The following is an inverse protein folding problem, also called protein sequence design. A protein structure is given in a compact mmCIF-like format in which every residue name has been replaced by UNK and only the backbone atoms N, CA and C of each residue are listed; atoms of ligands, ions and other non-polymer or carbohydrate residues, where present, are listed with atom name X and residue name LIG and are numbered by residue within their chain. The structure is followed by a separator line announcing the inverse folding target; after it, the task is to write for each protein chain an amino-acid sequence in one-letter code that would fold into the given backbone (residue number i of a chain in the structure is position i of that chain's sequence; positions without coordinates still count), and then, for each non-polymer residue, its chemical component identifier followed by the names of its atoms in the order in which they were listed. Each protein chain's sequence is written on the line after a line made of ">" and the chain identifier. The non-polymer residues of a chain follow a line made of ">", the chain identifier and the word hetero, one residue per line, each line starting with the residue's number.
data_IF_727363861955
#
_entry.id   IF_727363861955
#
_cell.length_a   1.000
_cell.length_b   1.000
_cell.length_c   1.000
_cell.angle_alpha   90.00
_cell.angle_beta   90.00
_cell.angle_gamma   90.00
#
_symmetry.space_group_name_H-M   'P 1'
#
loop_
_entity.id
_entity.type
_entity.pdbx_description
1 polymer ?
#
# COMPACT_ATOMS: atom_id res chain seq x y z
N UNK A 1 27.67 10.17 19.24
CA UNK A 1 27.72 9.84 17.84
C UNK A 1 27.66 10.60 17.25
N UNK A 2 28.23 10.81 15.65
CA UNK A 2 28.39 11.87 15.08
C UNK A 2 26.69 12.13 14.22
N UNK A 3 26.57 13.28 14.16
CA UNK A 3 24.99 13.17 13.12
C UNK A 3 25.63 13.37 11.88
N UNK A 4 24.52 12.17 10.98
CA UNK A 4 25.00 12.63 9.72
C UNK A 4 24.16 13.99 8.87
N UNK A 5 24.55 14.86 8.12
CA UNK A 5 24.11 15.97 7.76
C UNK A 5 24.11 15.89 6.11
N UNK A 6 23.13 16.31 5.54
CA UNK A 6 23.18 16.77 4.03
C UNK A 6 23.79 18.03 4.35
N UNK A 7 24.99 17.77 2.79
CA UNK A 7 25.37 19.28 2.57
C UNK A 7 24.47 20.20 2.35
N UNK A 8 24.93 21.86 2.71
CA UNK A 8 23.99 22.48 2.43
C UNK A 8 23.07 22.64 1.06
N UNK A 9 24.12 23.16 -0.03
CA UNK A 9 24.12 22.48 -1.35
C UNK A 9 23.51 21.88 -1.80
N UNK A 10 22.94 20.55 -1.51
CA UNK A 10 22.16 19.21 -1.73
C UNK A 10 20.59 19.76 -0.61
N UNK A 11 20.82 20.44 0.18
CA UNK A 11 19.81 19.85 1.27
C UNK A 11 18.49 20.51 0.96
N UNK A 12 17.45 20.09 0.15
CA UNK A 12 16.17 20.60 -0.05
C UNK A 12 15.14 19.52 0.53
N UNK A 13 14.38 20.50 1.74
CA UNK A 13 12.83 19.56 2.72
C UNK A 13 12.25 19.40 1.41
N UNK A 14 12.03 18.20 0.72
CA UNK A 14 10.74 17.33 0.03
C UNK A 14 9.06 17.83 0.60
N UNK A 15 8.90 18.55 0.31
CA UNK A 15 7.25 18.55 0.89
C UNK A 15 6.31 17.42 -0.02
N UNK A 16 5.28 16.65 0.49
CA UNK A 16 3.78 16.77 -0.47
C UNK A 16 2.49 17.44 0.33
N UNK A 17 1.94 16.61 0.08
CA UNK A 17 0.08 16.91 1.19
C UNK A 17 0.38 15.73 1.98
N UNK A 18 0.16 16.04 3.16
CA UNK A 18 -0.22 15.32 4.17
C UNK A 18 -1.35 15.24 4.81
N UNK A 19 -2.81 14.38 4.20
CA UNK A 19 -4.08 14.56 4.68
C UNK A 19 -3.66 13.57 6.52
N UNK A 20 -4.15 13.88 7.44
CA UNK A 20 -4.38 13.54 8.96
C UNK A 20 -5.07 12.33 8.81
N UNK A 21 -4.70 10.65 8.70
CA UNK A 21 -5.56 10.45 8.96
C UNK A 21 -5.71 9.57 10.21
N UNK A 22 -5.17 10.17 11.46
CA UNK A 22 -4.88 9.24 12.15
C UNK A 22 -4.67 7.92 12.34
N UNK A 23 -3.96 7.62 11.69
CA UNK A 23 -3.65 5.84 12.00
C UNK A 23 -4.78 5.34 10.85
N UNK A 24 -5.84 5.83 10.47
CA UNK A 24 -7.30 5.26 9.80
C UNK A 24 -7.23 5.31 8.16
N UNK A 25 -6.05 5.56 7.41
CA UNK A 25 -5.70 5.85 6.26
C UNK A 25 -7.04 4.93 5.31
N UNK A 26 -6.98 3.86 5.44
CA UNK A 26 -8.00 2.89 4.76
C UNK A 26 -9.30 3.45 4.88
N UNK A 27 -10.04 3.37 6.13
CA UNK A 27 -11.35 3.53 6.47
C UNK A 27 -11.54 5.11 5.95
N UNK A 28 -10.95 6.03 5.97
CA UNK A 28 -11.16 7.19 5.55
C UNK A 28 -11.20 7.27 3.83
N UNK A 29 -9.93 6.40 3.67
CA UNK A 29 -9.74 6.93 1.98
C UNK A 29 -11.15 5.78 1.29
N UNK A 30 -11.93 4.98 1.74
CA UNK A 30 -12.93 4.08 1.34
C UNK A 30 -14.13 5.02 1.45
N UNK A 31 -14.04 5.17 2.69
CA UNK A 31 -15.72 6.24 2.90
C UNK A 31 -15.66 7.30 2.09
N UNK A 32 -14.40 8.22 1.98
CA UNK A 32 -14.22 8.86 0.94
C UNK A 32 -14.29 9.19 -0.58
N UNK A 33 -14.00 8.15 -0.83
CA UNK A 33 -14.15 7.38 -2.17
C UNK A 33 -15.47 7.03 -2.13
N UNK A 34 -15.85 6.15 -1.76
CA UNK A 34 -17.38 6.00 -1.53
C UNK A 34 -18.46 7.33 -1.40
N UNK A 35 -17.79 8.57 -0.77
CA UNK A 35 -19.11 9.66 -0.53
C UNK A 35 -18.69 10.12 -1.52
N UNK A 36 -17.51 10.68 -2.24
CA UNK A 36 -17.33 11.29 -3.81
C UNK A 36 -18.40 10.43 -5.00
N UNK A 37 -18.50 9.05 -5.18
CA UNK A 37 -18.80 8.81 -6.05
C UNK A 37 -20.22 8.50 -5.70
N UNK A 38 -20.94 8.70 -4.61
CA UNK A 38 -22.52 9.05 -4.48
C UNK A 38 -22.93 10.27 -4.58
N UNK A 39 -22.15 11.30 -4.41
CA UNK A 39 -22.50 12.56 -4.73
C UNK A 39 -22.51 13.13 -6.21
N UNK A 40 -21.94 11.89 -7.07
CA UNK A 40 -21.69 12.33 -8.42
C UNK A 40 -21.22 13.60 -9.19
N UNK A 41 -21.77 13.96 -10.83
CA UNK A 41 -21.50 15.51 -10.51
C UNK A 41 -22.49 16.21 -10.84
N UNK A 42 -22.07 17.19 -10.24
CA UNK A 42 -22.58 18.84 -10.04
C UNK A 42 -22.03 19.82 -10.13
N UNK A 43 -23.16 20.60 -10.04
CA UNK A 43 -21.90 21.99 -10.16
C UNK A 43 -21.10 22.36 -8.88
N UNK A 44 -20.11 22.88 -9.01
CA UNK A 44 -18.82 23.01 -7.67
C UNK A 44 -19.50 23.30 -6.49
N UNK A 45 -20.04 24.31 -6.50
CA UNK A 45 -20.57 24.68 -4.91
C UNK A 45 -21.48 23.82 -4.20
N UNK A 46 -22.42 22.82 -5.23
CA UNK A 46 -23.24 21.76 -4.73
C UNK A 46 -22.67 20.92 -4.38
N UNK A 47 -21.26 20.56 -5.26
CA UNK A 47 -20.38 19.40 -4.96
C UNK A 47 -19.94 19.64 -3.92
N UNK A 48 -18.96 20.48 -3.40
CA UNK A 48 -18.49 20.81 -2.09
C UNK A 48 -18.98 20.70 -0.92
N UNK A 49 -20.35 20.91 -0.85
CA UNK A 49 -21.32 21.12 -0.03
C UNK A 49 -21.84 19.89 0.64
N UNK A 50 -21.82 18.93 -0.75
CA UNK A 50 -22.41 17.48 -0.31
C UNK A 50 -21.49 16.37 0.07
N UNK A 51 -20.20 16.84 -0.37
CA UNK A 51 -18.92 16.55 0.15
C UNK A 51 -18.76 16.90 1.51
N UNK A 52 -18.78 17.88 1.64
CA UNK A 52 -18.26 18.18 3.02
C UNK A 52 -19.33 18.22 3.99
N UNK A 53 -20.43 17.61 3.90
CA UNK A 53 -21.95 17.15 4.70
C UNK A 53 -21.00 15.80 4.88
N UNK A 54 -20.92 14.77 3.43
CA UNK A 54 -20.91 13.17 3.96
C UNK A 54 -19.90 13.40 4.76
N UNK A 55 -18.54 13.84 4.47
CA UNK A 55 -16.95 13.78 5.66
C UNK A 55 -17.49 14.67 6.81
N UNK A 56 -18.50 15.32 7.13
CA UNK A 56 -18.63 15.23 8.51
C UNK A 56 -19.54 14.53 8.99
N UNK A 57 -20.28 13.49 8.04
CA UNK A 57 -20.98 12.09 8.88
C UNK A 57 -19.92 11.10 9.42
N UNK A 58 -19.04 11.41 8.91
CA UNK A 58 -17.64 10.16 9.34
C UNK A 58 -17.81 9.76 10.91
N UNK A 59 -17.97 8.49 10.73
CA UNK A 59 -17.78 8.05 12.38
C UNK A 59 -16.10 8.77 13.21
N UNK A 60 -15.00 8.35 12.76
CA UNK A 60 -14.16 8.69 13.04
C UNK A 60 -13.65 10.22 13.00
N UNK A 61 -14.12 11.27 12.45
CA UNK A 61 -14.14 12.42 12.82
C UNK A 61 -14.59 13.38 14.09
N UNK A 62 -13.38 12.92 15.16
CA UNK A 62 -14.14 13.31 16.51
C UNK A 62 -14.25 14.90 17.10
N UNK A 63 -13.62 15.69 16.13
CA UNK A 63 -13.44 17.07 16.18
C UNK A 63 -14.55 17.60 15.39
N UNK A 64 -15.09 17.28 13.97
CA UNK A 64 -16.12 17.60 13.32
C UNK A 64 -15.48 19.36 13.38
N UNK A 65 -14.59 19.89 12.76
CA UNK A 65 -14.49 20.98 12.62
C UNK A 65 -14.41 21.39 11.09
N UNK A 66 -14.78 22.42 10.89
CA UNK A 66 -14.76 22.67 8.96
C UNK A 66 -13.76 22.66 8.53
N UNK A 67 -12.73 23.30 9.26
CA UNK A 67 -11.22 23.25 8.80
C UNK A 67 -10.53 21.84 8.26
N UNK A 68 -10.75 21.23 9.33
CA UNK A 68 -10.51 19.35 9.26
C UNK A 68 -10.95 18.88 7.82
N UNK A 69 -12.48 18.64 7.65
CA UNK A 69 -13.48 18.63 6.75
C UNK A 69 -13.30 18.93 5.45
N UNK A 70 -12.28 20.56 5.34
CA UNK A 70 -11.79 21.14 4.06
C UNK A 70 -10.43 20.41 3.80
N UNK A 71 -9.75 20.14 4.55
CA UNK A 71 -8.29 19.46 4.62
C UNK A 71 -8.62 18.49 3.85
N UNK A 72 -9.65 17.51 4.63
CA UNK A 72 -9.53 16.28 4.17
C UNK A 72 -10.19 16.32 2.44
N UNK A 73 -11.00 16.90 2.31
CA UNK A 73 -11.35 16.83 1.19
C UNK A 73 -10.57 17.21 -0.24
N UNK A 74 -9.66 18.20 0.35
CA UNK A 74 -9.22 19.17 -0.22
C UNK A 74 -7.51 17.82 -0.54
N UNK A 75 -7.30 17.95 0.94
CA UNK A 75 -5.70 17.02 0.36
C UNK A 75 -5.57 15.56 0.08
N UNK A 76 -7.28 15.26 0.62
CA UNK A 76 -6.73 13.55 -0.15
C UNK A 76 -7.29 13.66 -1.38
N UNK A 77 -8.14 14.58 -1.78
CA UNK A 77 -8.43 14.66 -3.60
C UNK A 77 -7.21 15.14 -4.31
N UNK A 78 -6.33 16.07 -3.91
CA UNK A 78 -5.55 16.59 -4.68
C UNK A 78 -3.94 15.50 -4.49
N UNK A 79 -3.94 14.46 -3.27
CA UNK A 79 -2.73 13.62 -3.47
C UNK A 79 -3.18 12.48 -4.40
N UNK A 80 -4.52 12.08 -3.96
CA UNK A 80 -4.88 10.98 -4.44
C UNK A 80 -5.85 11.19 -5.77
N UNK A 81 -6.04 12.20 -6.08
CA UNK A 81 -7.01 12.43 -7.31
C UNK A 81 -8.32 11.89 -7.47
N UNK A 82 -8.88 12.09 -6.64
CA UNK A 82 -10.65 11.68 -6.56
C UNK A 82 -11.49 12.43 -7.21
N UNK A 83 -10.84 13.96 -6.92
CA UNK A 83 -12.15 15.02 -8.14
C UNK A 83 -11.51 15.31 -9.30
N UNK A 84 -12.35 14.96 -10.28
CA UNK A 84 -12.12 15.81 -11.54
C UNK A 84 -12.46 17.08 -11.47
N UNK A 85 -12.38 18.20 -11.48
CA UNK A 85 -12.47 19.51 -11.95
C UNK A 85 -12.88 19.94 -13.57
N UNK A 86 -13.90 20.23 -13.65
CA UNK A 86 -14.19 21.08 -15.24
C UNK A 86 -14.60 22.32 -14.53
N UNK A 87 -14.61 23.38 -15.73
CA UNK A 87 -14.84 24.61 -15.80
C UNK A 87 -16.49 25.15 -14.90
N UNK A 88 -17.59 24.08 -15.19
CA UNK A 88 -18.45 24.38 -14.02
C UNK A 88 -18.94 23.52 -13.09
N UNK A 89 -18.39 22.43 -12.99
CA UNK A 89 -18.80 21.50 -12.71
C UNK A 89 -17.57 20.52 -11.69
N UNK A 90 -18.12 19.92 -10.70
CA UNK A 90 -16.57 19.07 -9.99
C UNK A 90 -17.21 17.31 -10.21
N UNK A 91 -16.60 16.03 -10.20
CA UNK A 91 -17.08 15.03 -10.30
C UNK A 91 -16.23 13.83 -10.24
N UNK A 92 -16.64 12.75 -9.49
CA UNK A 92 -15.61 11.92 -9.02
C UNK A 92 -14.73 11.33 -10.63
N UNK A 93 -13.48 11.15 -9.77
CA UNK A 93 -12.97 10.71 -11.00
C UNK A 93 -12.87 8.73 -11.01
N UNK A 94 -12.28 8.58 -11.95
CA UNK A 94 -12.18 7.26 -12.50
C UNK A 94 -11.48 6.44 -10.72
N UNK A 95 -10.68 6.75 -10.19
CA UNK A 95 -10.04 6.28 -9.38
C UNK A 95 -10.73 5.88 -8.13
N UNK A 96 -11.38 7.00 -7.74
CA UNK A 96 -12.66 6.97 -6.91
C UNK A 96 -13.53 6.55 -7.01
N UNK A 97 -14.46 5.79 -8.05
CA UNK A 97 -15.18 4.76 -8.55
C UNK A 97 -14.60 3.95 -8.52
N UNK A 98 -13.46 3.51 -9.15
CA UNK A 98 -12.85 1.78 -9.08
C UNK A 98 -12.56 2.08 -7.34
N UNK A 99 -12.47 2.49 -6.32
CA UNK A 99 -11.58 2.43 -5.22
C UNK A 99 -12.95 2.37 -4.21
N UNK A 100 -14.32 2.84 -4.97
CA UNK A 100 -15.83 2.85 -4.31
C UNK A 100 -15.96 1.52 -4.36
N UNK A 101 -16.17 0.92 -5.57
CA UNK A 101 -16.92 -0.32 -6.35
C UNK A 101 -16.05 -1.17 -5.48
N UNK A 102 -14.55 -1.23 -5.86
CA UNK A 102 -13.63 -2.39 -5.75
C UNK A 102 -13.57 -2.86 -4.10
N UNK A 103 -12.85 -1.58 -3.30
CA UNK A 103 -12.80 -1.56 -2.39
C UNK A 103 -11.07 -1.86 -2.29
N UNK A 104 -10.15 -2.05 -3.12
CA UNK A 104 -8.95 -2.88 -3.53
C UNK A 104 -7.98 -1.55 -3.08
N UNK A 105 -7.37 -1.42 -1.92
CA UNK A 105 -6.61 -0.20 -1.48
C UNK A 105 -5.29 -0.47 -1.93
N UNK A 106 -4.80 -2.06 -2.34
CA UNK A 106 -3.44 -2.45 -2.69
C UNK A 106 -3.50 -1.87 -3.95
N UNK A 107 -4.36 -2.24 -5.35
CA UNK A 107 -4.38 -1.82 -6.04
C UNK A 107 -4.54 -0.14 -6.28
N UNK A 108 -5.53 0.47 -6.01
CA UNK A 108 -5.55 2.13 -5.16
C UNK A 108 -4.08 2.67 -4.89
N UNK A 109 -3.33 2.03 -3.99
CA UNK A 109 -2.00 2.36 -3.83
C UNK A 109 -1.01 2.31 -4.98
N UNK A 110 -1.17 0.75 -5.32
CA UNK A 110 0.24 1.04 -6.50
C UNK A 110 -0.22 1.77 -7.54
N UNK A 111 -1.32 2.04 -8.51
CA UNK A 111 -1.84 2.53 -9.33
C UNK A 111 -1.26 4.89 -8.68
N UNK A 112 -1.52 4.87 -7.76
CA UNK A 112 -1.09 6.44 -7.27
C UNK A 112 0.27 6.45 -7.22
N UNK A 113 1.18 5.49 -6.44
CA UNK A 113 2.73 5.28 -6.37
C UNK A 113 3.62 5.25 -7.91
N UNK A 114 2.59 4.42 -8.75
CA UNK A 114 2.99 3.97 -10.38
C UNK A 114 3.39 6.00 -10.67
N UNK A 115 2.06 6.27 -10.66
CA UNK A 115 2.24 8.10 -11.21
C UNK A 115 2.58 9.00 -10.48
N UNK A 116 2.87 8.44 -9.10
CA UNK A 116 3.42 9.80 -8.32
C UNK A 116 4.83 9.89 -8.37
N UNK A 117 4.55 11.51 -8.32
CA UNK A 117 6.39 12.17 -8.74
C UNK A 117 6.31 13.13 -8.21
N UNK A 118 7.31 14.05 -8.57
CA UNK A 118 8.18 15.31 -7.43
C UNK A 118 8.55 16.25 -8.99
N UNK A 119 8.26 17.34 -9.26
CA UNK A 119 6.87 17.97 -9.00
C UNK A 119 5.93 17.32 -9.30
N UNK A 120 4.83 17.79 -8.88
CA UNK A 120 3.23 17.37 -9.12
C UNK A 120 2.10 17.83 -8.78
N UNK A 121 1.04 17.77 -8.97
CA UNK A 121 -0.24 19.10 -8.76
C UNK A 121 -1.05 18.53 -7.75
N UNK A 122 -0.48 17.91 -6.87
CA UNK A 122 -1.12 16.97 -5.44
C UNK A 122 -0.45 18.46 -4.34
N UNK A 123 0.59 19.27 -4.39
CA UNK A 123 0.91 20.03 -3.31
C UNK A 123 0.59 21.82 -4.44
N UNK A 124 0.36 22.62 -3.33
CA UNK A 124 0.19 23.89 -3.69
C UNK A 124 1.11 24.28 -5.10
N UNK A 125 0.60 25.22 -5.90
CA UNK A 125 1.04 25.41 -6.88
C UNK A 125 2.13 26.59 -6.25
N UNK A 126 2.68 26.85 -5.66
CA UNK A 126 3.88 27.91 -4.99
C UNK A 126 5.06 26.54 -4.60
N UNK A 127 4.55 25.16 -4.28
CA UNK A 127 5.68 24.49 -3.59
C UNK A 127 5.78 24.06 -4.95
N UNK A 128 5.06 23.82 -5.59
CA UNK A 128 5.13 23.00 -6.82
C UNK A 128 6.43 23.57 -7.80
N UNK A 129 6.25 25.16 -7.71
CA UNK A 129 7.16 26.16 -8.21
C UNK A 129 8.48 26.17 -7.44
N UNK A 130 9.04 26.09 -6.28
CA UNK A 130 9.35 25.67 -5.60
C UNK A 130 10.80 24.33 -5.97
N UNK A 131 9.85 23.52 -6.19
CA UNK A 131 10.30 22.43 -6.53
C UNK A 131 11.15 22.47 -8.15
N UNK A 132 10.16 23.11 -8.85
CA UNK A 132 10.55 23.21 -10.61
C UNK A 132 12.00 24.11 -10.42
N UNK A 133 12.05 24.91 -9.21
CA UNK A 133 13.39 26.26 -9.58
C UNK A 133 14.16 25.28 -8.77
N UNK A 134 14.30 24.07 -7.61
CA UNK A 134 15.35 23.34 -7.35
C UNK A 134 15.55 22.39 -8.71
N UNK A 135 14.98 22.58 -9.60
CA UNK A 135 15.40 20.95 -10.90
C UNK A 135 15.12 19.86 -10.34
N UNK A 136 14.18 19.51 -9.60
CA UNK A 136 13.78 18.51 -9.03
C UNK A 136 12.70 17.65 -10.17
N UNK A 137 13.21 16.54 -10.28
CA UNK A 137 12.50 15.45 -11.07
C UNK A 137 12.62 13.84 -10.46
N UNK A 138 11.78 13.65 -9.95
CA UNK A 138 12.07 12.22 -8.62
C UNK A 138 10.85 11.36 -8.68
N UNK A 139 10.74 10.31 -9.12
CA UNK A 139 10.06 9.22 -8.79
C UNK A 139 10.42 8.36 -7.48
N UNK A 140 9.59 8.97 -6.24
CA UNK A 140 10.18 8.45 -5.02
C UNK A 140 9.49 6.89 -4.78
N UNK A 141 9.24 6.40 -5.14
CA UNK A 141 8.47 4.86 -5.03
C UNK A 141 9.69 3.83 -5.81
N UNK A 142 9.95 4.26 -7.45
CA UNK A 142 10.84 3.78 -8.38
C UNK A 142 11.98 3.75 -7.77
N UNK A 143 12.63 5.07 -7.39
CA UNK A 143 14.03 4.73 -6.78
C UNK A 143 14.17 4.05 -5.23
N UNK A 144 13.27 3.80 -4.40
CA UNK A 144 12.82 3.36 -3.36
C UNK A 144 13.07 1.56 -3.64
N UNK A 145 12.28 1.60 -4.59
CA UNK A 145 12.36 -0.48 -5.11
C UNK A 145 13.81 -0.51 -5.68
N UNK A 146 14.08 0.50 -6.39
CA UNK A 146 15.54 0.02 -7.02
C UNK A 146 16.74 0.23 -6.58
N UNK A 147 16.45 0.73 -5.37
CA UNK A 147 17.65 0.97 -4.22
C UNK A 147 18.42 -0.14 -3.42
N UNK A 148 16.49 -0.74 -2.96
CA UNK A 148 16.36 -1.99 -2.15
C UNK A 148 16.91 -3.18 -3.19
N UNK A 149 16.33 -3.24 -4.39
CA UNK A 149 16.83 -3.77 -5.51
C UNK A 149 17.98 -4.45 -5.39
N UNK A 150 18.78 -3.25 -5.58
CA UNK A 150 20.53 -3.55 -5.81
C UNK A 150 20.73 -3.76 -4.36
N UNK A 151 20.34 -3.38 -3.33
CA UNK A 151 20.89 -3.77 -1.56
C UNK A 151 21.04 -5.16 -1.89
N UNK A 152 19.79 -5.73 -2.19
CA UNK A 152 19.30 -7.18 -1.88
C UNK A 152 20.35 -7.84 -3.40
N UNK A 153 21.18 -7.17 -4.23
CA UNK A 153 21.02 -7.82 -4.89
C UNK A 153 22.08 -9.88 -4.82
N UNK A 154 22.57 -9.85 -4.23
CA UNK A 154 23.31 -11.10 -3.51
C UNK A 154 22.70 -12.03 -3.09
N UNK A 155 21.14 -12.08 -3.02
CA UNK A 155 20.06 -13.06 -2.55
C UNK A 155 19.95 -13.24 -1.33
N UNK A 156 20.18 -11.98 -0.50
CA UNK A 156 20.06 -11.74 1.18
C UNK A 156 18.81 -11.78 1.55
N UNK A 157 17.85 -10.58 0.64
CA UNK A 157 16.34 -10.05 1.11
C UNK A 157 16.27 -9.74 2.25
N UNK A 158 17.27 -9.62 3.13
CA UNK A 158 16.98 -9.12 4.53
C UNK A 158 17.71 -7.55 4.76
N UNK A 159 18.26 -6.69 3.49
CA UNK A 159 18.31 -5.73 3.53
C UNK A 159 16.84 -4.61 3.29
N UNK A 160 16.54 -3.98 4.48
CA UNK A 160 15.65 -3.15 4.12
C UNK A 160 16.03 -1.60 4.62
N UNK A 161 15.31 -0.19 4.31
CA UNK A 161 15.73 1.16 4.39
C UNK A 161 14.86 1.50 5.92
N UNK A 162 15.61 2.80 6.60
CA UNK A 162 14.23 3.20 7.49
C UNK A 162 13.91 4.29 6.96
N UNK A 163 13.02 5.21 8.07
CA UNK A 163 12.47 6.21 7.80
C UNK A 163 13.38 7.66 7.47
N UNK A 164 14.54 7.61 8.77
CA UNK A 164 15.47 8.28 8.79
C UNK A 164 16.55 7.97 7.29
N UNK A 165 16.69 7.06 7.15
CA UNK A 165 17.72 6.79 5.98
C UNK A 165 17.25 7.10 4.74
N UNK A 166 15.75 7.26 4.08
CA UNK A 166 15.11 7.32 3.42
C UNK A 166 14.85 9.23 3.53
N UNK A 167 14.59 9.22 4.25
CA UNK A 167 14.42 11.03 4.59
C UNK A 167 15.67 11.61 4.27
N UNK A 168 16.85 11.22 4.49
CA UNK A 168 18.51 11.88 4.71
C UNK A 168 19.18 11.67 3.48
N UNK A 169 18.95 10.41 2.91
CA UNK A 169 19.93 10.15 2.13
C UNK A 169 19.12 10.07 0.75
N UNK A 170 17.79 10.13 0.59
CA UNK A 170 17.01 10.49 -0.42
C UNK A 170 16.20 11.35 -0.35
N UNK A 171 15.39 11.43 -0.01
CA UNK A 171 14.10 11.98 0.05
C UNK A 171 14.33 14.21 -0.37
N UNK A 172 15.39 14.64 0.88
CA UNK A 172 15.73 15.64 0.88
C UNK A 172 17.27 15.92 0.49
N UNK A 173 17.62 15.10 -0.28
CA UNK A 173 18.99 15.12 -1.09
C UNK A 173 18.85 15.04 -2.51
N UNK A 174 19.17 16.82 -2.31
CA UNK A 174 19.23 17.64 -4.09
C UNK A 174 20.11 16.05 -5.09
N UNK A 175 21.29 15.50 -5.02
CA UNK A 175 21.78 14.57 -5.23
C UNK A 175 21.10 13.67 -6.14
N UNK A 176 20.04 12.98 -5.32
CA UNK A 176 19.13 12.18 -5.74
C UNK A 176 18.11 12.80 -6.78
N UNK A 177 17.06 13.76 -5.98
CA UNK A 177 15.92 14.26 -6.21
C UNK A 177 16.27 15.11 -7.73
N UNK A 178 17.10 15.79 -7.89
CA UNK A 178 17.96 16.79 -9.14
C UNK A 178 18.94 16.22 -9.64
N UNK A 179 20.25 15.80 -9.19
CA UNK A 179 20.85 15.08 -9.79
C UNK A 179 21.09 14.56 -10.42
N UNK A 180 19.80 13.02 -10.11
CA UNK A 180 19.55 11.58 -10.42
C UNK A 180 21.00 10.63 -10.10
N UNK A 181 21.04 11.12 -8.62
CA UNK A 181 22.29 10.19 -8.21
C UNK A 181 21.99 8.48 -8.28
N UNK A 182 22.97 7.83 -8.95
CA UNK A 182 22.57 6.19 -8.83
C UNK A 182 22.11 5.77 -7.63
N UNK A 183 21.45 4.49 -7.67
CA UNK A 183 21.33 3.57 -6.17
C UNK A 183 22.59 3.07 -5.80
N UNK A 184 23.43 3.44 -6.52
CA UNK A 184 25.08 2.40 -5.85
C UNK A 184 25.50 3.31 -5.13
N UNK A 185 25.32 4.65 -5.37
CA UNK A 185 26.28 5.72 -4.95
C UNK A 185 25.47 5.56 -3.22
N UNK A 186 23.74 6.04 -3.46
CA UNK A 186 23.22 6.67 -2.44
C UNK A 186 23.43 4.95 -1.19
N UNK A 187 23.51 4.02 -1.81
CA UNK A 187 23.23 2.86 -1.02
C UNK A 187 24.75 2.54 -0.75
N UNK A 188 25.81 3.04 -1.27
CA UNK A 188 27.11 2.97 -0.18
C UNK A 188 27.27 4.19 0.74
N UNK A 189 26.53 5.07 0.41
CA UNK A 189 26.14 6.32 1.94
C UNK A 189 25.73 6.18 2.93
N UNK A 190 24.41 4.76 2.30
CA UNK A 190 23.95 4.23 3.30
C UNK A 190 24.48 3.58 4.30
N UNK A 191 25.65 2.44 3.56
CA UNK A 191 25.90 1.90 4.32
C UNK A 191 27.62 2.17 4.78
N UNK A 192 28.04 3.35 4.68
CA UNK A 192 28.81 4.12 5.62
C UNK A 192 28.57 4.72 6.45
N UNK A 193 26.97 5.23 6.39
CA UNK A 193 26.49 5.86 7.93
C UNK A 193 26.50 4.57 8.79
N UNK A 194 25.87 3.76 8.52
CA UNK A 194 25.54 2.23 9.17
C UNK A 194 27.15 2.10 9.79
N UNK A 195 28.05 1.82 8.90
CA UNK A 195 29.37 1.11 9.45
C UNK A 195 29.83 2.18 10.70
N UNK A 196 29.78 3.42 10.63
CA UNK A 196 30.31 4.62 11.34
C UNK A 196 29.19 5.14 12.45
N UNK A 197 28.21 4.19 12.51
CA UNK A 197 27.61 4.58 13.47
C UNK A 197 26.63 6.00 13.54
N UNK A 198 26.36 6.39 12.77
CA UNK A 198 25.65 7.66 12.10
C UNK A 198 24.36 7.71 13.16
N UNK A 199 24.30 8.99 13.63
CA UNK A 199 22.70 9.15 13.61
C UNK A 199 21.66 10.16 12.90
N UNK A 200 20.74 10.22 12.95
CA UNK A 200 20.11 11.01 11.85
C UNK A 200 19.26 11.89 12.94
N UNK A 201 18.57 13.25 12.41
CA UNK A 201 17.62 14.09 12.71
C UNK A 201 16.26 13.59 12.52
N UNK A 202 15.65 13.37 13.65
CA UNK A 202 14.45 13.34 13.86
C UNK A 202 13.23 14.32 14.35
N UNK A 203 13.51 15.85 14.45
CA UNK A 203 13.31 16.31 15.18
C UNK A 203 11.99 16.69 14.20
N UNK A 204 10.87 17.59 14.54
CA UNK A 204 9.81 17.84 13.88
C UNK A 204 9.39 17.29 13.13
N UNK A 205 8.66 17.48 11.88
CA UNK A 205 7.89 16.78 10.85
C UNK A 205 9.08 16.36 9.77
N UNK A 206 10.53 16.54 9.74
CA UNK A 206 11.53 15.87 8.80
C UNK A 206 10.93 14.94 8.17
N UNK A 207 11.22 13.92 8.86
CA UNK A 207 11.20 12.61 8.66
C UNK A 207 9.89 11.87 8.00
N UNK A 208 8.35 12.79 8.63
CA UNK A 208 7.54 12.41 8.41
C UNK A 208 7.06 12.58 6.54
N UNK A 209 7.45 13.25 6.09
CA UNK A 209 7.07 12.54 4.42
C UNK A 209 7.66 11.73 3.68
N UNK A 210 8.71 11.06 3.97
CA UNK A 210 9.42 10.22 3.58
C UNK A 210 9.03 9.14 4.42
N UNK A 211 8.51 8.99 5.41
CA UNK A 211 8.04 7.98 6.13
C UNK A 211 6.49 7.35 5.49
N UNK A 212 5.73 8.38 5.04
CA UNK A 212 5.07 8.58 4.63
C UNK A 212 4.66 8.01 3.22
N UNK A 213 5.62 7.89 2.35
CA UNK A 213 6.04 7.24 1.28
C UNK A 213 5.83 6.05 1.45
N UNK A 214 6.90 5.62 2.77
CA UNK A 214 7.05 4.61 3.11
C UNK A 214 6.04 3.38 3.24
N UNK A 215 5.12 4.33 4.14
CA UNK A 215 4.00 3.60 4.50
C UNK A 215 2.73 2.97 3.39
N UNK A 216 2.93 3.91 2.62
CA UNK A 216 1.89 3.74 1.15
C UNK A 216 2.91 2.92 0.48
N UNK A 217 3.87 2.70 -0.07
CA UNK A 217 4.52 1.84 -0.30
C UNK A 217 4.31 0.24 0.39
N UNK A 218 4.13 0.02 1.90
CA UNK A 218 3.26 -0.90 2.87
C UNK A 218 2.11 -1.52 2.97
N UNK A 219 1.17 -0.56 2.52
CA UNK A 219 -0.37 -0.89 1.99
C UNK A 219 -0.73 -1.12 0.67
N UNK A 220 0.48 -0.86 -0.20
CA UNK A 220 0.42 -1.48 -1.38
C UNK A 220 0.90 -2.20 -1.74
N UNK A 221 1.27 -3.05 -1.02
CA UNK A 221 2.55 -4.80 -0.43
C UNK A 221 3.58 -4.87 -1.16
N UNK A 222 4.22 -3.39 -1.73
CA UNK A 222 5.43 -3.49 -2.36
C UNK A 222 6.39 -3.42 -1.32
N UNK A 223 6.23 -3.27 -0.28
CA UNK A 223 7.31 -3.68 1.27
C UNK A 223 6.75 -3.79 2.36
N UNK A 224 7.69 -4.62 3.01
CA UNK A 224 6.89 -4.95 4.14
C UNK A 224 7.65 -4.33 5.56
N UNK A 225 7.16 -4.20 6.50
CA UNK A 225 7.79 -4.14 7.80
C UNK A 225 7.20 -5.26 8.80
N UNK A 226 8.57 -5.59 10.37
CA UNK A 226 8.11 -6.32 11.02
C UNK A 226 7.75 -5.61 12.34
N UNK A 227 8.56 -4.15 12.22
CA UNK A 227 8.72 -3.37 13.52
C UNK A 227 8.32 -1.11 13.27
N UNK A 228 7.58 -1.65 12.26
CA UNK A 228 7.44 0.00 11.81
C UNK A 228 8.14 0.54 11.48
N UNK A 229 9.68 0.37 11.55
CA UNK A 229 10.47 1.15 11.46
C UNK A 229 11.08 0.80 10.25
N UNK A 230 11.75 -0.51 9.63
CA UNK A 230 12.45 -1.27 8.65
C UNK A 230 11.96 -1.69 7.86
N UNK A 231 11.71 -0.85 5.96
CA UNK A 231 11.25 -1.76 5.64
C UNK A 231 12.13 -2.49 4.46
N UNK A 232 11.24 -3.57 4.08
CA UNK A 232 11.73 -4.38 3.07
C UNK A 232 10.97 -4.47 1.87
N UNK A 233 11.54 -4.82 0.88
CA UNK A 233 11.23 -5.51 -0.23
C UNK A 233 10.13 -6.60 -0.27
N UNK A 234 9.20 -6.62 -0.65
CA UNK A 234 7.95 -7.64 -0.62
C UNK A 234 8.39 -8.64 -1.53
N UNK A 235 9.03 -9.67 -1.69
CA UNK A 235 9.56 -10.46 -2.53
C UNK A 235 8.22 -11.39 -2.96
N UNK A 236 7.16 -11.24 -2.59
CA UNK A 236 5.36 -11.97 -3.22
C UNK A 236 5.47 -11.24 -3.77
N UNK A 237 5.20 -9.98 -4.59
CA UNK A 237 5.37 -8.50 -5.29
C UNK A 237 6.12 -8.72 -6.48
N UNK A 238 7.24 -9.55 -6.80
CA UNK A 238 8.61 -9.36 -7.45
C UNK A 238 7.92 -8.73 -8.97
N UNK A 239 6.64 -9.12 -9.40
CA UNK A 239 6.47 -8.84 -10.58
C UNK A 239 6.25 -7.09 -10.58
N UNK A 240 5.32 -6.59 -9.54
CA UNK A 240 4.66 -5.42 -9.43
C UNK A 240 6.38 -4.89 -9.64
N UNK A 241 6.79 -5.39 -8.51
CA UNK A 241 8.34 -4.63 -8.23
C UNK A 241 9.19 -4.32 -9.59
N UNK A 242 9.18 -4.91 -10.50
CA UNK A 242 9.92 -5.07 -11.43
C UNK A 242 9.14 -4.10 -12.33
N UNK A 243 7.96 -3.92 -12.63
CA UNK A 243 6.91 -2.83 -13.42
C UNK A 243 7.66 -1.63 -13.07
N UNK A 244 7.29 -1.41 -11.70
CA UNK A 244 8.06 -0.24 -11.26
C UNK A 244 9.30 0.47 -11.64
N UNK A 245 10.04 -0.70 -11.11
CA UNK A 245 11.57 -0.06 -11.14
C UNK A 245 11.85 0.02 -12.80
N UNK A 246 11.37 -0.84 -13.64
CA UNK A 246 11.54 -0.61 -15.11
C UNK A 246 10.51 0.71 -15.77
N UNK A 247 9.84 1.40 -14.85
CA UNK A 247 9.09 2.18 -15.64
C UNK A 247 9.11 3.44 -16.27
N UNK A 248 8.84 4.12 -17.38
CA UNK A 248 9.19 5.06 -17.87
C UNK A 248 8.21 6.29 -18.00
N UNK A 249 7.41 5.92 -17.06
CA UNK A 249 5.82 6.68 -17.17
C UNK A 249 6.69 7.87 -15.92
N UNK A 250 6.08 9.18 -17.05
CA UNK A 250 6.52 10.23 -16.37
C UNK A 250 5.06 11.83 -17.34
N UNK A 251 5.18 12.48 -16.20
CA UNK A 251 3.99 13.59 -16.38
C UNK A 251 5.22 14.56 -16.81
N UNK A 252 5.29 14.77 -18.31
CA UNK A 252 6.18 15.86 -19.17
C UNK A 252 5.85 17.21 -19.04
N UNK A 253 4.53 17.76 -18.40
CA UNK A 253 3.96 18.76 -18.49
C UNK A 253 4.44 19.85 -17.83
N UNK A 254 5.71 20.03 -16.81
CA UNK A 254 6.46 20.31 -16.00
C UNK A 254 8.03 20.15 -16.67
N UNK A 255 8.77 19.81 -17.21
CA UNK A 255 9.86 19.34 -18.26
C UNK A 255 10.93 21.31 -18.34
N UNK A 256 10.11 21.39 -19.19
CA UNK A 256 10.49 22.82 -19.72
C UNK A 256 10.73 23.68 -18.30
N UNK A 257 10.17 24.00 -17.85
CA UNK A 257 10.15 24.86 -16.72
C UNK A 257 11.38 23.83 -15.24
N UNK A 258 11.48 22.88 -15.26
CA UNK A 258 12.61 22.11 -14.87
C UNK A 258 13.72 22.04 -15.52
N UNK A 259 13.53 21.74 -16.73
CA UNK A 259 15.41 22.34 -17.30
C UNK A 259 15.47 23.48 -17.28
N UNK A 260 14.89 24.68 -17.57
CA UNK A 260 15.12 26.00 -17.14
C UNK A 260 15.47 26.56 -15.56
N UNK A 261 14.76 25.90 -14.61
CA UNK A 261 14.58 25.96 -13.38
C UNK A 261 13.77 27.35 -13.46
N UNK A 262 13.30 27.86 -13.97
CA UNK A 262 12.43 29.15 -14.29
C UNK A 262 11.02 28.51 -14.27
N UNK A 263 10.01 29.21 -13.92
CA UNK A 263 8.61 28.97 -13.98
C UNK A 263 7.65 30.25 -13.49
N UNK A 264 6.66 30.19 -13.80
CA UNK A 264 5.18 31.40 -13.14
C UNK A 264 3.93 30.39 -12.50
N UNK A 265 3.67 31.20 -11.32
CA UNK A 265 2.49 30.68 -10.61
C UNK A 265 1.41 30.02 -11.38
N UNK A 266 1.17 30.89 -12.88
CA UNK A 266 -0.03 30.53 -13.89
C UNK A 266 0.31 29.66 -14.56
N UNK A 267 1.95 29.50 -15.02
CA UNK A 267 2.08 28.26 -15.99
C UNK A 267 1.98 27.08 -15.18
N UNK A 268 2.46 27.09 -13.83
CA UNK A 268 2.38 25.84 -13.00
C UNK A 268 0.82 25.08 -12.70
N UNK A 269 -0.26 26.56 -12.57
CA UNK A 269 -1.64 26.33 -12.79
C UNK A 269 -2.27 25.04 -14.00
N UNK A 270 -1.99 26.23 -14.97
CA UNK A 270 -2.31 25.88 -16.33
C UNK A 270 -1.61 24.26 -16.37
N UNK A 271 -0.60 23.17 -15.59
CA UNK A 271 -0.51 22.16 -15.91
C UNK A 271 -1.16 21.27 -15.05
N UNK A 272 -1.92 22.26 -14.03
CA UNK A 272 -2.76 20.77 -13.52
C UNK A 272 -4.12 20.19 -13.53
N UNK A 273 -4.34 20.53 -14.67
CA UNK A 273 -5.56 19.84 -15.75
C UNK A 273 -4.63 18.26 -16.15
N UNK A 274 -3.74 19.00 -16.81
CA UNK A 274 -2.65 17.87 -17.45
C UNK A 274 -2.48 16.57 -16.35
N UNK A 275 -1.80 17.37 -15.32
CA UNK A 275 -1.43 16.51 -14.42
C UNK A 275 -2.90 15.87 -13.53
N UNK A 276 -4.15 16.05 -13.84
CA UNK A 276 -5.24 15.02 -13.37
C UNK A 276 -5.41 14.25 -14.47
N UNK A 277 -5.42 14.32 -15.05
CA UNK A 277 -5.65 13.57 -16.75
C UNK A 277 -4.74 12.65 -16.73
N UNK A 278 -3.78 12.87 -16.75
CA UNK A 278 -2.36 12.06 -16.53
C UNK A 278 -2.80 10.84 -14.90
N UNK A 279 -2.76 11.03 -14.31
CA UNK A 279 -3.06 10.36 -12.89
C UNK A 279 -4.00 9.63 -12.83
N UNK A 280 -5.29 9.86 -13.67
CA UNK A 280 -6.65 9.11 -13.49
C UNK A 280 -6.46 8.65 -14.88
N UNK A 281 -5.28 8.43 -15.99
CA UNK A 281 -5.82 7.76 -17.66
C UNK A 281 -5.94 6.61 -16.96
N UNK A 282 -6.74 5.76 -18.28
CA UNK A 282 -6.53 4.20 -18.58
C UNK A 282 -5.46 3.28 -18.30
N UNK A 283 -4.88 2.52 -17.69
CA UNK A 283 -3.57 2.15 -17.21
C UNK A 283 -3.76 0.75 -17.74
N UNK A 284 -4.05 0.38 -19.30
CA UNK A 284 -4.67 -0.68 -19.96
C UNK A 284 -3.24 -1.97 -19.93
N UNK A 285 -2.17 -1.41 -19.88
CA UNK A 285 -1.06 -2.46 -20.25
C UNK A 285 -0.67 -2.43 -18.22
N UNK A 286 -0.83 -2.38 -17.85
CA UNK A 286 -0.49 -1.88 -16.18
C UNK A 286 -1.48 -2.92 -14.96
N UNK A 287 -1.75 -4.07 -15.15
CA UNK A 287 -3.00 -4.73 -14.25
C UNK A 287 -1.58 -4.80 -13.15
N UNK A 288 -1.94 -4.38 -11.58
CA UNK A 288 -1.64 -4.52 -10.13
C UNK A 288 -2.36 -5.47 -9.89
N UNK A 289 -3.64 -6.13 -10.27
CA UNK A 289 -4.23 -6.85 -9.63
C UNK A 289 -3.67 -8.00 -9.29
N UNK A 290 -3.61 -8.44 -8.23
CA UNK A 290 -2.91 -9.88 -7.10
C UNK A 290 -3.97 -10.90 -7.12
N UNK A 291 -3.79 -11.40 -8.31
CA UNK A 291 -4.08 -12.66 -8.81
C UNK A 291 -4.13 -13.74 -7.22
N UNK A 292 -4.65 -13.12 -6.01
CA UNK A 292 -4.45 -14.31 -4.63
C UNK A 292 -4.23 -15.59 -5.27
N UNK A 293 -6.00 -15.85 -5.71
CA UNK A 293 -5.99 -17.55 -6.04
C UNK A 293 -5.03 -18.16 -6.88
N UNK A 294 -4.48 -17.06 -7.73
CA UNK A 294 -3.29 -17.95 -8.64
C UNK A 294 -1.81 -18.15 -7.60
N UNK A 295 -1.79 -17.43 -7.03
CA UNK A 295 -0.96 -17.38 -5.68
C UNK A 295 -1.06 -18.96 -4.85
N UNK A 296 -2.29 -19.12 -4.00
CA UNK A 296 -2.95 -20.40 -3.34
C UNK A 296 -2.71 -21.34 -4.17
N UNK A 297 -3.24 -20.76 -5.88
CA UNK A 297 -3.10 -22.43 -6.57
C UNK A 297 -1.65 -22.91 -7.10
N UNK A 298 -0.66 -21.70 -7.30
CA UNK A 298 0.81 -22.04 -7.77
C UNK A 298 1.24 -23.23 -6.31
N UNK A 299 1.22 -22.54 -5.03
CA UNK A 299 1.32 -23.17 -3.52
C UNK A 299 0.83 -24.58 -3.55
N UNK A 300 -0.81 -24.21 -4.07
CA UNK A 300 -1.30 -25.79 -3.94
C UNK A 300 -0.89 -26.75 -4.37
N UNK A 301 -0.87 -26.68 -6.11
CA UNK A 301 -0.19 -27.29 -7.24
C UNK A 301 1.67 -27.50 -7.05
N UNK A 302 2.56 -26.66 -6.04
CA UNK A 302 3.80 -26.74 -5.97
C UNK A 302 3.80 -28.09 -4.58
N UNK A 303 2.93 -27.75 -3.80
CA UNK A 303 2.63 -28.65 -2.96
C UNK A 303 1.88 -30.76 -2.87
N UNK A 304 0.84 -30.27 -3.90
CA UNK A 304 0.68 -31.67 -4.54
C UNK A 304 1.83 -32.16 -5.42
N UNK A 305 2.79 -30.91 -6.28
CA UNK A 305 3.40 -32.02 -6.55
C UNK A 305 4.78 -33.07 -5.82
N UNK A 306 5.03 -31.91 -5.08
CA UNK A 306 5.91 -32.30 -3.67
C UNK A 306 5.73 -33.89 -3.01
N UNK A 307 3.97 -33.58 -2.75
CA UNK A 307 3.20 -34.71 -2.36
C UNK A 307 3.38 -36.04 -3.01
N UNK A 308 3.35 -35.80 -4.60
CA UNK A 308 3.33 -37.03 -5.23
C UNK A 308 4.58 -37.68 -5.43
N UNK A 309 5.65 -36.80 -5.45
CA UNK A 309 6.85 -37.23 -5.70
C UNK A 309 7.56 -37.78 -4.35
N UNK A 310 7.06 -37.22 -2.98
CA UNK A 310 7.25 -38.14 -1.86
C UNK A 310 6.57 -39.94 -2.27
N UNK A 311 5.38 -39.42 -2.36
CA UNK A 311 4.89 -40.86 -2.71
C UNK A 311 5.06 -41.76 -3.98
N UNK A 312 5.62 -41.47 -4.79
CA UNK A 312 6.49 -42.01 -6.24
C UNK A 312 7.80 -42.71 -5.40
N UNK A 313 8.64 -41.95 -4.51
CA UNK A 313 9.68 -41.79 -4.05
C UNK A 313 9.32 -43.02 -2.88
N UNK A 314 8.22 -43.10 -2.38
CA UNK A 314 8.11 -44.02 -1.08
C UNK A 314 8.06 -45.18 -1.87
N UNK A 315 7.42 -45.55 -3.13
CA UNK A 315 7.14 -46.77 -3.98
C UNK A 315 7.86 -47.26 -4.91
N UNK A 316 8.92 -46.74 -4.68
CA UNK A 316 9.67 -46.94 -5.75
C UNK A 316 11.11 -47.54 -4.05
N UNK A 317 10.83 -47.93 -3.05
CA UNK A 317 11.62 -48.63 -2.17
C UNK A 317 13.21 -47.84 -1.67
N UNK A 318 13.19 -46.03 -1.85
CA UNK A 318 14.52 -46.33 -1.65
C UNK A 318 14.56 -45.63 0.12
N UNK A 319 15.37 -46.65 0.58
CA UNK A 319 15.55 -46.30 2.10
C UNK A 319 16.34 -44.76 2.02
N UNK A 320 16.74 -44.14 1.04
CA UNK A 320 18.28 -42.73 1.56
C UNK A 320 16.77 -41.76 1.29
N UNK A 321 15.72 -41.95 1.29
CA UNK A 321 14.02 -40.68 1.27
C UNK A 321 14.00 -40.75 2.79
N UNK A 322 14.30 -41.38 3.64
CA UNK A 322 13.62 -40.91 4.78
C UNK A 322 14.92 -39.62 5.45
N UNK A 323 16.32 -40.01 5.16
CA UNK A 323 16.82 -38.77 5.26
C UNK A 323 16.42 -37.39 4.80
N UNK A 324 15.62 -37.65 3.84
CA UNK A 324 15.29 -36.15 2.64
C UNK A 324 13.81 -35.91 3.48
N UNK A 325 12.92 -36.64 4.00
CA UNK A 325 11.52 -36.48 4.50
C UNK A 325 12.14 -35.27 5.95
N UNK A 326 13.46 -35.91 6.30
CA UNK A 326 13.59 -34.96 8.13
C UNK A 326 14.29 -33.61 7.30
N UNK A 327 15.10 -33.99 6.22
CA UNK A 327 15.27 -32.39 5.49
C UNK A 327 14.12 -31.33 4.91
N UNK A 328 13.53 -32.19 4.49
CA UNK A 328 11.69 -31.17 3.86
C UNK A 328 11.62 -30.68 4.91
N UNK A 329 10.92 -31.95 6.12
CA UNK A 329 10.44 -31.33 7.74
C UNK A 329 11.58 -30.17 8.02
N UNK A 330 12.41 -30.28 7.86
CA UNK A 330 13.24 -28.98 8.92
C UNK A 330 13.63 -28.30 8.05
N UNK A 331 13.18 -28.25 6.80
CA UNK A 331 13.16 -26.78 6.07
C UNK A 331 12.20 -26.60 5.90
N UNK A 332 10.69 -26.67 6.16
CA UNK A 332 9.75 -26.59 6.22
C UNK A 332 9.49 -25.80 7.62
N UNK A 333 10.36 -26.73 8.61
CA UNK A 333 10.31 -25.86 10.15
C UNK A 333 10.45 -24.56 9.95
N UNK A 334 12.18 -24.23 9.17
CA UNK A 334 13.17 -23.44 9.02
C UNK A 334 11.86 -22.43 8.15
N UNK A 335 11.18 -22.85 7.58
CA UNK A 335 10.57 -21.89 6.92
C UNK A 335 8.98 -21.18 7.47
N UNK A 336 8.63 -22.37 8.48
CA UNK A 336 8.36 -21.78 9.42
C UNK A 336 8.58 -20.75 10.41
N UNK A 337 9.40 -21.26 11.02
CA UNK A 337 10.45 -20.26 11.77
C UNK A 337 11.07 -18.88 11.55
N UNK A 338 10.72 -18.52 10.10
CA UNK A 338 11.01 -17.90 9.49
C UNK A 338 9.60 -16.35 9.34
N UNK A 339 8.30 -16.99 9.70
CA UNK A 339 7.29 -16.43 9.42
C UNK A 339 6.66 -15.78 10.26
N UNK A 340 6.62 -14.33 10.44
CA UNK A 340 5.60 -13.52 11.29
C UNK A 340 4.43 -14.37 11.92
N UNK A 341 3.99 -14.08 13.06
CA UNK A 341 2.47 -14.12 13.34
C UNK A 341 1.60 -13.56 12.32
N UNK A 342 2.02 -12.17 12.05
CA UNK A 342 1.14 -11.86 10.80
C UNK A 342 1.35 -12.47 9.47
N UNK A 343 2.33 -12.71 9.10
CA UNK A 343 2.12 -13.72 8.17
C UNK A 343 1.73 -14.83 7.98
N UNK A 344 1.76 -15.67 9.05
CA UNK A 344 0.14 -16.86 9.25
C UNK A 344 -1.04 -16.54 9.55
N UNK A 345 -1.25 -15.29 10.10
CA UNK A 345 -2.32 -14.24 10.01
C UNK A 345 -2.95 -14.52 8.72
N UNK A 346 -2.32 -13.65 8.25
CA UNK A 346 -2.79 -13.67 6.00
C UNK A 346 -2.64 -14.54 5.20
N UNK A 347 -2.01 -15.86 5.57
CA UNK A 347 -2.34 -16.93 4.96
C UNK A 347 -3.51 -17.61 5.26
N UNK A 348 -3.89 -17.47 6.68
CA UNK A 348 -5.07 -18.24 7.29
C UNK A 348 -6.64 -17.28 6.51
N UNK A 349 -6.54 -15.76 6.77
CA UNK A 349 -7.30 -14.91 6.07
C UNK A 349 -7.08 -15.45 4.56
N UNK A 350 -6.55 -15.61 4.04
CA UNK A 350 -6.63 -15.87 2.41
C UNK A 350 -6.94 -17.15 1.68
N UNK A 351 -6.26 -18.21 3.03
CA UNK A 351 -7.64 -19.68 2.72
C UNK A 351 -8.99 -19.48 3.18
N UNK A 352 -9.19 -18.63 4.07
CA UNK A 352 -10.58 -18.14 4.23
C UNK A 352 -11.53 -17.85 3.08
N UNK A 353 -11.11 -16.61 2.81
CA UNK A 353 -11.24 -16.29 1.66
C UNK A 353 -11.57 -16.88 0.00
N UNK A 354 -10.32 -17.79 0.21
CA UNK A 354 -10.65 -18.78 -0.81
C UNK A 354 -11.78 -19.60 -0.87
N UNK A 355 -12.21 -20.24 0.33
CA UNK A 355 -12.85 -21.54 0.96
C UNK A 355 -14.23 -20.73 0.72
N UNK A 356 -14.41 -19.48 1.31
CA UNK A 356 -15.78 -18.58 0.98
C UNK A 356 -15.90 -18.20 -0.59
N UNK A 357 -15.48 -17.46 -1.22
CA UNK A 357 -15.04 -18.05 -2.47
C UNK A 357 -16.21 -19.19 -3.40
N UNK A 358 -15.29 -20.38 -3.01
CA UNK A 358 -15.41 -21.21 -3.30
C UNK A 358 -17.13 -21.94 -2.79
N UNK A 359 -17.49 -21.79 -1.51
CA UNK A 359 -18.46 -22.05 -1.06
C UNK A 359 -19.89 -21.21 -1.87
N UNK A 360 -19.72 -19.95 -2.38
CA UNK A 360 -20.37 -19.56 -3.07
C UNK A 360 -20.92 -19.96 -4.13
N UNK A 361 -19.69 -19.93 -4.94
CA UNK A 361 -19.52 -20.80 -6.47
C UNK A 361 -20.22 -21.88 -6.58
N UNK A 362 -19.80 -22.54 -5.36
CA UNK A 362 -20.84 -24.41 -5.22
C UNK A 362 -22.27 -23.90 -5.06
N UNK A 363 -22.33 -23.07 -4.62
CA UNK A 363 -23.75 -22.61 -4.15
C UNK A 363 -24.43 -22.30 -5.71
N UNK A 364 -24.16 -21.72 -6.42
CA UNK A 364 -24.77 -21.36 -7.83
C UNK A 364 -24.52 -19.73 -8.13
N UNK A 365 -23.80 -18.95 -6.96
CA UNK A 365 -24.17 -17.81 -6.60
C UNK A 365 -22.90 -16.92 -7.09
N UNK A 366 -22.11 -17.57 -8.15
CA UNK A 366 -21.03 -16.78 -8.83
C UNK A 366 -21.02 -15.23 -8.99
N UNK A 367 -22.23 -14.79 -9.28
CA UNK A 367 -22.93 -12.87 -8.43
C UNK A 367 -22.01 -12.49 -7.56
N UNK A 368 -22.16 -13.27 -6.13
CA UNK A 368 -21.94 -12.82 -5.15
C UNK A 368 -20.41 -12.77 -5.02
N UNK A 369 -19.47 -13.81 -5.61
CA UNK A 369 -18.49 -13.67 -5.26
C UNK A 369 -17.73 -11.91 -4.82
N UNK A 370 -18.30 -11.31 -5.58
CA UNK A 370 -17.33 -9.85 -5.63
C UNK A 370 -17.97 -9.21 -4.53
N UNK A 371 -18.64 -9.42 -3.83
CA UNK A 371 -19.49 -9.23 -2.32
C UNK A 371 -18.23 -9.83 -1.58
N UNK A 372 -17.49 -10.60 -1.59
CA UNK A 372 -16.60 -11.29 -0.07
C UNK A 372 -15.21 -10.58 -0.48
N UNK A 373 -14.66 -9.92 0.66
CA UNK A 373 -14.06 -8.89 0.95
C UNK A 373 -13.15 -9.44 1.77
N UNK A 374 -11.84 -9.15 2.02
CA UNK A 374 -10.75 -9.88 3.42
C UNK A 374 -10.83 -7.89 3.82
N UNK A 375 -10.92 -7.57 4.81
CA UNK A 375 -11.03 -6.43 5.45
C UNK A 375 -9.36 -6.16 6.65
N UNK A 376 -8.93 -5.51 5.77
CA UNK A 376 -7.22 -5.00 6.59
C UNK A 376 -7.31 -4.76 7.89
N UNK A 377 -6.83 -5.52 8.66
CA UNK A 377 -6.23 -5.96 9.70
C UNK A 377 -6.52 -4.36 10.79
N UNK A 378 -6.24 -3.63 10.11
CA UNK A 378 -6.27 -1.90 10.12
C UNK A 378 -7.59 -1.32 10.77
N UNK A 379 -8.65 -2.02 10.10
CA UNK A 379 -9.92 -1.44 10.29
C UNK A 379 -10.78 -1.26 11.56
N UNK A 380 -10.17 -2.19 12.32
CA UNK A 380 -10.69 -2.51 13.76
C UNK A 380 -11.76 -2.24 13.59
N UNK A 381 -12.44 -2.68 12.92
CA UNK A 381 -13.74 -3.52 12.41
C UNK A 381 -14.68 -4.72 13.07
N UNK A 382 -13.48 -5.33 14.34
CA UNK A 382 -13.67 -6.66 14.43
C UNK A 382 -14.09 -8.27 14.00
N UNK A 383 -13.90 -8.36 13.06
CA UNK A 383 -13.93 -9.13 11.73
C UNK A 383 -12.89 -9.16 10.31
N UNK A 384 -12.37 -9.96 10.30
CA UNK A 384 -11.52 -10.09 9.15
C UNK A 384 -12.02 -10.43 8.13
N UNK A 385 -13.17 -10.75 7.22
CA UNK A 385 -13.52 -10.67 6.53
C UNK A 385 -14.97 -10.71 6.17
N UNK A 386 -15.32 -10.04 5.45
CA UNK A 386 -16.89 -9.99 4.64
C UNK A 386 -17.03 -10.45 3.99
N UNK A 387 -18.55 -11.29 3.69
CA UNK A 387 -18.84 -12.50 3.06
C UNK A 387 -20.21 -12.24 3.24
N UNK A 388 -21.21 -13.00 2.35
CA UNK A 388 -22.54 -13.50 2.46
C UNK A 388 -22.89 -14.59 2.28
N UNK A 389 -24.35 -14.76 2.33
CA UNK A 389 -25.07 -15.89 2.41
C UNK A 389 -25.70 -16.07 0.78
N UNK A 390 -25.98 -17.79 0.56
CA UNK A 390 -27.06 -17.78 -0.58
C UNK A 390 -28.15 -16.42 -1.15
N UNK A 391 -28.42 -16.11 0.18
CA UNK A 391 -29.80 -15.27 0.40
C UNK A 391 -29.41 -14.16 0.14
N UNK A 392 -27.63 -13.45 -0.06
CA UNK A 392 -27.10 -11.92 -0.30
C UNK A 392 -27.55 -11.23 1.70
N UNK A 393 -27.66 -12.24 2.65
CA UNK A 393 -27.44 -12.01 4.20
C UNK A 393 -25.82 -11.61 4.70
N UNK A 394 -25.32 -10.59 4.84
CA UNK A 394 -24.01 -10.41 5.45
C UNK A 394 -23.22 -11.36 6.27
N UNK A 395 -22.09 -11.85 5.86
CA UNK A 395 -21.26 -12.83 6.85
C UNK A 395 -20.26 -11.97 7.59
N UNK A 396 -19.72 -12.12 8.66
CA UNK A 396 -18.82 -11.56 9.34
C UNK A 396 -17.84 -12.48 10.10
N UNK A 397 -16.49 -12.65 9.41
CA UNK A 397 -15.61 -13.82 10.17
C UNK A 397 -14.73 -13.18 10.19
N UNK A 398 -14.43 -14.09 11.77
CA UNK A 398 -12.98 -13.86 12.25
C UNK A 398 -12.05 -15.01 11.88
N UNK A 399 -10.59 -15.31 11.56
CA UNK A 399 -9.77 -16.06 11.32
C UNK A 399 -8.71 -16.25 12.39
N UNK A 400 -8.68 -17.03 12.77
CA UNK A 400 -7.84 -17.79 13.87
C UNK A 400 -6.85 -18.54 13.24
N UNK A 401 -5.62 -18.49 13.13
CA UNK A 401 -4.79 -19.10 12.48
C UNK A 401 -3.83 -19.75 13.37
N UNK A 402 -2.95 -21.04 13.05
CA UNK A 402 -2.27 -21.64 13.75
C UNK A 402 -1.62 -22.41 13.18
N UNK A 403 0.10 -23.14 13.39
CA UNK A 403 0.82 -23.66 12.60
C UNK A 403 0.80 -24.63 14.03
N UNK A 404 0.08 -25.02 14.85
CA UNK A 404 -0.08 -26.20 15.13
C UNK A 404 -0.06 -27.20 14.76
N UNK A 405 0.09 -28.76 15.14
CA UNK A 405 -0.29 -29.89 14.24
C UNK A 405 -1.68 -30.21 15.21
N UNK A 406 -2.08 -29.54 16.71
CA UNK A 406 -3.02 -30.52 17.38
C UNK A 406 -4.25 -29.26 17.11
N UNK A 407 -5.60 -29.56 16.96
CA UNK A 407 -6.46 -28.89 16.70
C UNK A 407 -6.43 -27.73 17.82
N UNK A 408 -6.97 -26.68 17.11
CA UNK A 408 -7.56 -25.30 17.66
C UNK A 408 -8.95 -25.96 18.86
N UNK A 409 -8.42 -25.76 20.18
CA UNK A 409 -9.51 -25.78 21.26
C UNK A 409 -10.39 -24.16 21.50
N UNK A 410 -12.06 -24.53 21.05
CA UNK A 410 -12.25 -23.43 21.30
C UNK A 410 -12.46 -22.63 22.58
N UNK A 411 -11.65 -23.19 23.65
CA UNK A 411 -11.68 -23.14 24.83
C UNK A 411 -9.95 -21.80 24.79
N UNK A 412 -9.83 -22.03 23.76
CA UNK A 412 -8.26 -21.24 23.77
C UNK A 412 -8.60 -20.31 22.47
N UNK A 413 -9.41 -19.98 22.43
CA UNK A 413 -9.63 -18.89 21.10
C UNK A 413 -9.74 -17.42 21.99
N UNK A 414 -8.83 -16.62 21.74
CA UNK A 414 -8.95 -15.44 22.42
C UNK A 414 -9.69 -14.68 21.32
N UNK A 415 -10.93 -13.53 21.81
CA UNK A 415 -11.44 -12.59 20.78
C UNK A 415 -10.85 -11.31 21.38
N UNK A 416 -10.17 -10.20 20.69
CA UNK A 416 -10.35 -8.74 21.43
C UNK A 416 -12.01 -7.98 21.38
N UNK A 417 -11.75 -7.57 22.18
CA UNK A 417 -12.76 -6.22 22.89
C UNK A 417 -13.60 -6.19 21.89
N UNK A 418 -12.96 -5.41 20.95
CA UNK A 418 -13.86 -5.25 19.66
C UNK A 418 -14.46 -6.29 18.66
N UNK A 419 -13.54 -7.22 18.42
CA UNK A 419 -14.27 -8.60 18.00
C UNK A 419 -15.10 -9.03 18.76
N UNK A 420 -15.44 -8.84 20.11
CA UNK A 420 -16.46 -9.63 20.80
C UNK A 420 -17.72 -8.38 20.76
N UNK A 421 -17.34 -7.26 20.76
CA UNK A 421 -18.30 -6.47 20.67
C UNK A 421 -19.11 -6.54 18.90
N UNK A 422 -18.62 -6.56 18.19
CA UNK A 422 -18.98 -7.37 16.54
C UNK A 422 -19.75 -8.31 16.88
N UNK A 423 -19.22 -9.46 16.83
CA UNK A 423 -19.91 -10.80 17.72
C UNK A 423 -21.19 -10.53 18.30
N UNK A 424 -21.15 -9.45 19.18
CA UNK A 424 -22.48 -10.04 20.33
C UNK A 424 -23.39 -9.21 19.35
N UNK A 425 -23.17 -7.96 18.20
CA UNK A 425 -24.21 -7.13 17.83
C UNK A 425 -24.74 -7.42 16.82
N UNK A 426 -23.96 -8.50 15.94
CA UNK A 426 -24.33 -8.96 14.92
C UNK A 426 -24.47 -10.70 14.61
N UNK A 427 -24.46 -11.57 15.98
CA UNK A 427 -24.87 -12.62 16.42
C UNK A 427 -24.91 -13.91 15.62
N UNK A 428 -25.45 -14.11 14.82
CA UNK A 428 -25.86 -15.62 13.57
C UNK A 428 -25.02 -15.13 12.48
N UNK A 429 -24.52 -14.13 12.31
CA UNK A 429 -23.92 -13.81 11.58
C UNK A 429 -22.25 -13.67 11.46
N UNK A 430 -21.96 -14.07 12.42
CA UNK A 430 -20.18 -13.68 13.05
C UNK A 430 -19.97 -15.45 12.96
N UNK A 431 -18.80 -15.76 12.28
CA UNK A 431 -18.04 -17.02 12.38
C UNK A 431 -16.70 -16.45 12.84
N UNK A 432 -16.47 -17.83 13.38
CA UNK A 432 -15.00 -17.80 13.40
C UNK A 432 -14.08 -19.21 13.14
N UNK A 433 -13.24 -18.84 12.03
CA UNK A 433 -12.78 -19.58 11.21
C UNK A 433 -11.11 -20.28 11.64
#
# INVERSE_FOLDING_TARGET
>A
MAEYQIPKEYYFRLHHVRPRFKGDIENVLIYVAEEIARVGEKATDDFVADVNAALFRYPGNAHRELKTINNWRTEISALFGFIQHTEITDKPSRRAIELANNQDLVECFKVFLYNFQYPGAHIKPRAVLEQIEQGIKFKPAQYVLQLLRYANREGKNSIGITKTEACHCIFNDLRVTRDHEGVESTWKRISDNRKNKMTYDQTGDVVRYAGDILDYMEIANLLKTYDSRTYYLNTLEEESIIKFCESNEWFDGYDNMIQSRHGNLETVKACSDGWFAYVNRDMKNTDFSTDILAYIANDAEELKQLKENARNAKDAGLADFIERDDVIEKRIATYYDMLTTKDIGDIGESLVHGHECMRIKLGGREDLIHLIKRIPTQFAVGYDISSVELDERKRYIEVKTTISSKPLHFNRIHLTKNEWNTASSTHDRYFVY
#
